data_IF_693173551487
#
_entry.id   IF_693173551487
#
_cell.length_a   1.000
_cell.length_b   1.000
_cell.length_c   1.000
_cell.angle_alpha   90.00
_cell.angle_beta   90.00
_cell.angle_gamma   90.00
#
_symmetry.space_group_name_H-M   'P 1'
#
loop_
_entity.id
_entity.type
_entity.pdbx_description
1 polymer ?
#
# COMPACT_ATOMS: atom_id res chain seq x y z
N UNK A 1 -41.38 -71.39 7.58
CA UNK A 1 -41.59 -71.55 5.87
C UNK A 1 -41.41 -69.73 5.80
N UNK A 2 -40.42 -68.76 5.87
CA UNK A 2 -39.57 -68.92 5.06
C UNK A 2 -38.88 -67.77 4.01
N UNK A 3 -38.13 -66.76 4.12
CA UNK A 3 -37.41 -66.40 2.67
C UNK A 3 -37.12 -64.90 3.20
N UNK A 4 -35.62 -64.99 3.63
CA UNK A 4 -34.54 -64.71 2.99
C UNK A 4 -34.18 -63.42 2.59
N UNK A 5 -33.34 -62.32 3.03
CA UNK A 5 -32.83 -61.04 2.42
C UNK A 5 -31.96 -61.80 1.12
N UNK A 6 -31.39 -60.70 0.55
CA UNK A 6 -30.56 -60.64 0.03
C UNK A 6 -29.87 -58.85 0.17
N UNK A 7 -28.77 -59.32 0.69
CA UNK A 7 -27.62 -57.92 0.33
C UNK A 7 -28.07 -57.21 -0.32
N UNK A 8 -28.13 -56.05 -0.86
CA UNK A 8 -27.10 -55.23 -1.93
C UNK A 8 -25.55 -54.60 -1.73
N UNK A 9 -24.60 -54.96 -1.80
CA UNK A 9 -23.52 -54.46 -1.80
C UNK A 9 -22.91 -53.21 -2.45
N UNK A 10 -22.32 -52.84 -1.60
CA UNK A 10 -21.09 -51.70 -2.28
C UNK A 10 -21.11 -51.50 -3.60
N UNK A 11 -21.48 -50.49 -4.10
CA UNK A 11 -20.47 -49.30 -5.54
C UNK A 11 -20.03 -48.51 -4.49
N UNK A 12 -19.50 -47.94 -3.56
CA UNK A 12 -18.89 -46.61 -3.23
C UNK A 12 -17.67 -46.22 -4.03
N UNK A 13 -18.35 -45.57 -4.95
CA UNK A 13 -17.53 -45.16 -6.39
C UNK A 13 -15.94 -44.02 -5.23
N UNK A 14 -15.06 -44.85 -4.78
CA UNK A 14 -14.15 -44.58 -4.46
C UNK A 14 -13.26 -43.35 -5.41
N UNK A 15 -13.66 -41.75 -5.97
CA UNK A 15 -13.35 -41.16 -6.49
C UNK A 15 -11.71 -41.22 -5.95
N UNK A 16 -10.82 -41.04 -6.56
CA UNK A 16 -9.19 -41.14 -6.16
C UNK A 16 -9.17 -39.53 -5.96
N UNK A 17 -8.56 -39.71 -4.05
CA UNK A 17 -8.02 -38.94 -3.61
C UNK A 17 -7.21 -37.51 -4.19
N UNK A 18 -7.02 -36.61 -4.70
CA UNK A 18 -6.24 -35.75 -4.98
C UNK A 18 -5.28 -36.02 -3.99
N UNK A 19 -3.84 -35.52 -4.08
CA UNK A 19 -2.82 -35.60 -2.91
C UNK A 19 -3.32 -33.90 -2.63
N UNK A 20 -3.54 -34.26 -0.67
CA UNK A 20 -3.61 -33.36 -0.44
C UNK A 20 -2.52 -32.36 -0.18
N UNK A 21 -1.81 -31.46 -0.81
CA UNK A 21 -0.60 -30.68 -0.85
C UNK A 21 -0.63 -29.79 0.06
N UNK A 22 0.48 -29.81 0.82
CA UNK A 22 0.86 -29.03 1.86
C UNK A 22 0.53 -27.56 1.85
N UNK A 23 0.03 -26.77 2.97
CA UNK A 23 0.02 -25.46 2.62
C UNK A 23 1.03 -24.48 1.98
N UNK A 24 2.27 -24.90 2.29
CA UNK A 24 3.43 -24.56 1.61
C UNK A 24 3.42 -24.90 0.29
N UNK A 25 3.29 -25.93 -0.17
CA UNK A 25 3.32 -26.38 -1.81
C UNK A 25 2.67 -25.55 -1.84
N UNK A 26 0.79 -25.26 -2.02
CA UNK A 26 -0.23 -24.56 -2.40
C UNK A 26 0.51 -23.15 -2.64
N UNK A 27 0.90 -22.38 -1.65
CA UNK A 27 1.66 -21.34 -1.67
C UNK A 27 2.61 -21.33 -2.67
N UNK A 28 3.39 -21.98 -2.90
CA UNK A 28 4.42 -22.01 -3.10
C UNK A 28 4.28 -22.46 -5.33
N UNK A 29 3.61 -22.96 -5.29
CA UNK A 29 2.61 -23.58 -6.74
C UNK A 29 2.10 -22.24 -7.23
N UNK A 30 0.84 -21.57 -6.52
CA UNK A 30 0.79 -20.19 -6.34
C UNK A 30 1.54 -19.21 -7.00
N UNK A 31 2.77 -19.30 -6.27
CA UNK A 31 3.74 -17.91 -6.42
C UNK A 31 4.59 -17.79 -7.66
N UNK A 32 4.85 -19.58 -8.49
CA UNK A 32 5.08 -19.50 -9.56
C UNK A 32 4.14 -19.23 -10.73
N UNK A 33 3.21 -19.18 -10.87
CA UNK A 33 2.13 -18.48 -11.54
C UNK A 33 2.42 -16.63 -11.56
N UNK A 34 3.39 -15.79 -10.85
CA UNK A 34 3.57 -14.77 -10.70
C UNK A 34 4.97 -14.55 -11.86
N UNK A 35 4.97 -14.09 -12.55
CA UNK A 35 6.31 -13.69 -13.30
C UNK A 35 7.19 -12.44 -12.50
N UNK A 36 8.74 -12.58 -11.94
CA UNK A 36 9.51 -12.48 -11.43
C UNK A 36 9.25 -12.56 -9.97
N UNK A 37 8.40 -13.64 -8.98
CA UNK A 37 8.14 -13.91 -8.41
C UNK A 37 9.69 -14.39 -7.17
N UNK A 38 10.28 -14.96 -8.00
CA UNK A 38 11.62 -15.72 -7.37
C UNK A 38 12.78 -14.15 -6.82
N UNK A 39 11.86 -13.00 -7.59
CA UNK A 39 12.93 -11.69 -7.54
C UNK A 39 12.23 -10.70 -6.03
N UNK A 40 11.31 -11.17 -5.24
CA UNK A 40 10.41 -10.69 -4.37
C UNK A 40 11.48 -10.45 -3.04
N UNK A 41 10.84 -9.10 -2.91
CA UNK A 41 11.57 -8.60 -1.34
C UNK A 41 10.89 -9.33 -0.16
N UNK A 42 10.87 -9.64 1.10
CA UNK A 42 10.76 -10.32 2.08
C UNK A 42 8.74 -9.31 2.48
N UNK A 43 9.11 -8.21 2.10
CA UNK A 43 7.25 -7.45 2.32
C UNK A 43 6.97 -7.86 1.30
N UNK A 44 7.38 -8.05 -0.39
CA UNK A 44 6.57 -8.44 -1.58
C UNK A 44 5.76 -10.17 -1.27
N UNK A 45 6.74 -10.78 -0.75
CA UNK A 45 6.41 -12.15 -0.50
C UNK A 45 5.48 -12.09 0.79
N UNK A 46 5.55 -11.49 1.92
CA UNK A 46 4.71 -11.33 3.11
C UNK A 46 3.11 -11.06 2.22
N UNK A 47 3.34 -10.03 1.64
CA UNK A 47 2.06 -9.53 1.24
C UNK A 47 1.19 -10.17 0.18
N UNK A 48 1.91 -11.11 -0.55
CA UNK A 48 1.58 -12.37 -1.62
C UNK A 48 0.79 -13.09 -0.68
N UNK A 49 1.84 -13.98 0.39
CA UNK A 49 1.31 -14.79 0.88
C UNK A 49 -0.04 -14.37 2.28
N UNK A 50 -0.53 -13.00 2.50
CA UNK A 50 -1.40 -12.10 2.82
C UNK A 50 -2.58 -12.79 2.59
N UNK A 51 -2.66 -11.78 1.05
CA UNK A 51 -3.35 -12.24 0.04
C UNK A 51 -3.86 -13.46 -0.46
N UNK A 52 -3.17 -14.18 -0.74
CA UNK A 52 -3.58 -15.30 -0.73
C UNK A 52 -4.09 -16.17 0.09
N UNK A 53 -4.12 -15.72 1.29
CA UNK A 53 -4.52 -16.68 2.77
C UNK A 53 -5.42 -15.61 3.16
N UNK A 54 -5.99 -15.05 2.30
CA UNK A 54 -6.79 -13.45 2.99
C UNK A 54 -8.23 -14.13 3.96
N UNK A 55 -8.39 -14.96 3.04
CA UNK A 55 -10.09 -15.77 3.87
C UNK A 55 -9.91 -16.84 4.43
N UNK A 56 -8.62 -17.38 5.12
CA UNK A 56 -8.25 -18.40 6.01
C UNK A 56 -7.44 -17.37 7.04
N UNK A 57 -7.04 -16.00 6.41
CA UNK A 57 -6.32 -15.40 8.35
C UNK A 57 -7.97 -15.01 9.22
N UNK A 58 -7.50 -14.75 9.99
CA UNK A 58 -7.97 -13.73 11.16
C UNK A 58 -7.45 -12.18 10.99
N UNK A 59 -7.87 -11.52 10.17
CA UNK A 59 -7.55 -10.22 9.57
C UNK A 59 -8.13 -9.09 10.50
N UNK A 60 -8.74 -8.88 11.36
CA UNK A 60 -9.62 -8.16 12.26
C UNK A 60 -9.94 -8.50 13.88
N UNK A 61 -9.62 -7.23 14.35
CA UNK A 61 -9.82 -7.66 16.18
C UNK A 61 -11.24 -8.36 16.48
N UNK A 62 -11.63 -9.18 17.44
CA UNK A 62 -12.73 -9.89 17.76
C UNK A 62 -13.78 -9.13 18.04
N UNK A 63 -13.10 -7.63 18.50
CA UNK A 63 -14.65 -7.18 19.37
C UNK A 63 -15.53 -6.17 17.57
N UNK A 64 -14.47 -6.49 16.65
CA UNK A 64 -15.32 -5.58 15.87
C UNK A 64 -15.96 -6.68 14.90
N UNK A 65 -16.60 -7.60 15.59
CA UNK A 65 -17.47 -8.74 15.18
C UNK A 65 -18.97 -7.91 15.01
N UNK A 66 -19.35 -7.39 16.21
CA UNK A 66 -20.47 -6.66 16.50
C UNK A 66 -20.67 -5.48 15.02
N UNK A 67 -20.13 -4.68 15.06
CA UNK A 67 -19.94 -3.77 14.00
C UNK A 67 -20.21 -4.37 12.53
N UNK A 68 -19.51 -5.15 12.04
CA UNK A 68 -19.87 -6.00 10.86
C UNK A 68 -20.94 -7.07 10.92
N UNK A 69 -22.00 -7.10 12.27
CA UNK A 69 -23.01 -8.31 12.11
C UNK A 69 -23.92 -8.10 10.62
N UNK A 70 -24.15 -7.07 10.14
CA UNK A 70 -24.71 -6.71 8.98
C UNK A 70 -23.81 -6.81 8.01
N UNK A 71 -22.95 -7.25 7.46
CA UNK A 71 -21.84 -7.98 6.33
C UNK A 71 -21.31 -9.35 6.59
N UNK A 72 -22.05 -9.60 5.44
CA UNK A 72 -21.67 -11.18 5.11
C UNK A 72 -20.22 -11.54 5.15
N UNK A 73 -19.66 -11.60 6.61
CA UNK A 73 -18.38 -12.10 7.04
C UNK A 73 -18.27 -13.43 7.22
N UNK A 74 -17.16 -14.08 7.35
CA UNK A 74 -16.89 -15.15 8.38
C UNK A 74 -16.57 -14.89 9.14
N UNK A 75 -16.55 -15.62 10.53
CA UNK A 75 -16.39 -15.37 11.61
C UNK A 75 -15.12 -15.83 12.46
N UNK A 76 -14.18 -16.30 11.31
CA UNK A 76 -12.77 -16.62 11.93
C UNK A 76 -11.79 -15.32 11.13
N UNK A 77 -12.25 -14.43 10.58
CA UNK A 77 -12.19 -12.86 10.10
C UNK A 77 -11.43 -12.05 11.04
N UNK A 78 -12.22 -12.80 12.46
CA UNK A 78 -12.08 -11.56 13.57
C UNK A 78 -11.28 -12.74 15.25
N UNK A 79 -10.97 -13.85 14.50
CA UNK A 79 -10.27 -14.91 15.49
C UNK A 79 -8.91 -14.83 15.41
N UNK A 80 -8.65 -12.87 15.56
CA UNK A 80 -7.26 -12.17 16.24
C UNK A 80 -6.55 -13.43 17.23
N UNK A 81 -5.27 -13.47 17.87
CA UNK A 81 -4.83 -14.07 19.08
C UNK A 81 -3.20 -13.03 19.48
N UNK A 82 -2.75 -13.52 20.19
CA UNK A 82 -1.37 -13.22 20.57
C UNK A 82 -0.30 -13.88 19.29
N UNK A 83 -0.53 -14.94 18.65
CA UNK A 83 0.25 -15.45 17.45
C UNK A 83 -0.08 -15.12 16.40
N UNK A 84 -1.47 -15.03 16.25
CA UNK A 84 -1.93 -14.45 14.80
C UNK A 84 -2.42 -12.99 15.27
N UNK A 85 -1.85 -11.93 14.84
CA UNK A 85 -2.74 -10.43 15.34
C UNK A 85 -3.43 -10.03 14.44
N UNK A 86 -4.42 -8.98 14.91
CA UNK A 86 -4.99 -8.64 13.60
C UNK A 86 -3.88 -8.01 12.07
N UNK A 87 -4.17 -7.92 10.96
CA UNK A 87 -3.82 -6.67 10.17
C UNK A 87 -4.69 -5.56 10.04
N UNK A 88 -5.93 -5.87 10.00
CA UNK A 88 -6.89 -4.66 9.81
C UNK A 88 -7.02 -4.08 11.17
N UNK A 89 -6.35 -2.68 11.84
CA UNK A 89 -6.74 -2.87 13.05
C UNK A 89 -6.40 -1.44 13.26
N UNK A 90 -7.33 -0.29 14.36
CA UNK A 90 -6.74 0.78 14.53
C UNK A 90 -5.81 0.87 15.87
N UNK A 91 -4.80 1.74 15.80
CA UNK A 91 -3.46 2.06 16.47
C UNK A 91 -4.34 3.30 17.60
N UNK A 92 -4.95 3.82 17.20
CA UNK A 92 -5.89 5.05 18.18
C UNK A 92 -7.13 4.48 18.88
N UNK A 93 -7.63 4.74 19.95
CA UNK A 93 -8.58 4.18 20.90
C UNK A 93 -10.12 4.78 19.94
N UNK A 94 -9.43 5.46 18.62
CA UNK A 94 -10.88 5.61 17.66
C UNK A 94 -11.51 4.60 16.94
N UNK A 95 -11.83 3.62 17.60
CA UNK A 95 -11.80 2.18 16.85
C UNK A 95 -13.24 2.27 15.69
N UNK A 96 -14.01 2.98 15.95
CA UNK A 96 -15.52 3.72 15.75
C UNK A 96 -15.21 4.42 14.07
N UNK A 97 -14.05 5.07 14.02
CA UNK A 97 -13.80 5.54 12.90
C UNK A 97 -13.05 4.78 11.63
N UNK A 98 -12.14 3.77 12.24
CA UNK A 98 -11.91 2.59 11.45
C UNK A 98 -12.93 1.52 11.20
N UNK A 99 -13.52 1.28 12.20
CA UNK A 99 -14.86 0.56 11.58
C UNK A 99 -15.62 1.07 10.26
N UNK A 100 -16.25 2.19 10.75
CA UNK A 100 -16.61 3.04 9.31
C UNK A 100 -16.06 3.37 7.83
N UNK A 101 -14.63 3.85 8.19
CA UNK A 101 -13.85 3.69 7.26
C UNK A 101 -13.61 2.47 6.24
N UNK A 102 -13.77 1.38 7.39
CA UNK A 102 -13.67 -0.14 6.10
C UNK A 102 -14.82 -0.37 5.38
N UNK A 103 -16.27 0.15 6.35
CA UNK A 103 -17.51 0.08 6.07
C UNK A 103 -17.73 0.65 4.71
N UNK A 104 -17.32 2.22 4.59
CA UNK A 104 -17.23 2.56 3.17
C UNK A 104 -16.18 1.63 2.27
N UNK A 105 -15.07 0.81 2.67
CA UNK A 105 -14.65 0.50 0.95
C UNK A 105 -15.34 -0.87 0.78
N UNK A 106 -15.82 -1.51 1.66
CA UNK A 106 -16.88 -2.59 1.90
C UNK A 106 -18.48 -2.16 0.92
N UNK A 107 -18.78 -1.40 0.81
CA UNK A 107 -19.78 -0.60 0.43
C UNK A 107 -19.41 0.02 -0.77
N UNK A 108 -18.02 0.60 -1.38
CA UNK A 108 -17.39 1.15 -2.37
C UNK A 108 -18.47 0.33 -4.04
N UNK A 109 -18.36 -1.14 -3.56
CA UNK A 109 -18.53 -2.22 -4.74
C UNK A 109 -19.59 -1.92 -5.25
N UNK A 110 -20.90 -1.63 -4.09
CA UNK A 110 -22.39 -1.62 -4.47
C UNK A 110 -22.27 -0.02 -5.23
N UNK A 111 -21.70 1.31 -4.57
CA UNK A 111 -21.82 2.05 -4.92
C UNK A 111 -21.32 2.57 -6.59
N UNK A 112 -20.23 1.92 -6.97
CA UNK A 112 -19.49 1.67 -8.40
C UNK A 112 -20.50 1.10 -9.06
N UNK A 113 -20.78 0.15 -8.74
CA UNK A 113 -22.77 -0.74 -9.70
C UNK A 113 -23.71 0.48 -9.74
N UNK A 114 -23.92 1.09 -8.65
CA UNK A 114 -25.20 2.10 -8.78
C UNK A 114 -25.13 2.87 -9.75
N UNK A 115 -23.60 3.44 -9.77
CA UNK A 115 -23.00 4.56 -10.68
C UNK A 115 -22.79 4.46 -12.29
N UNK A 116 -22.63 3.24 -12.27
CA UNK A 116 -22.47 2.76 -13.66
C UNK A 116 -23.77 2.53 -14.40
N UNK A 117 -24.78 1.91 -14.00
CA UNK A 117 -26.09 1.15 -13.79
C UNK A 117 -26.98 2.39 -14.33
N UNK A 118 -26.31 3.65 -13.27
CA UNK A 118 -27.17 5.32 -14.07
C UNK A 118 -26.46 5.50 -14.97
N UNK A 119 -25.90 5.33 -15.53
CA UNK A 119 -25.19 5.66 -16.99
C UNK A 119 -24.16 6.62 -16.87
N UNK A 120 -23.54 6.59 -15.42
CA UNK A 120 -22.35 7.75 -15.35
C UNK A 120 -21.13 7.22 -15.00
N UNK A 121 -20.59 5.89 -16.00
CA UNK A 121 -19.40 4.94 -16.04
C UNK A 121 -17.99 5.53 -14.99
N UNK A 122 -18.30 6.96 -16.46
CA UNK A 122 -17.11 8.06 -16.42
C UNK A 122 -16.71 8.38 -14.80
N UNK A 123 -17.57 8.32 -13.88
CA UNK A 123 -17.00 8.75 -12.74
C UNK A 123 -17.10 7.67 -11.46
N UNK A 124 -16.65 6.34 -11.80
CA UNK A 124 -16.80 5.43 -11.10
C UNK A 124 -14.89 5.38 -10.78
N UNK A 125 -14.24 5.92 -11.65
CA UNK A 125 -12.48 5.76 -11.41
C UNK A 125 -12.38 6.72 -9.97
N UNK A 126 -12.97 8.07 -10.37
CA UNK A 126 -13.11 9.26 -9.17
C UNK A 126 -13.58 9.03 -7.95
N UNK A 127 -14.76 7.94 -8.27
CA UNK A 127 -15.28 7.55 -7.13
C UNK A 127 -14.74 6.52 -5.95
N UNK A 128 -14.11 5.58 -6.53
CA UNK A 128 -12.66 4.33 -6.35
C UNK A 128 -11.92 5.34 -5.66
N UNK A 129 -10.89 5.96 -6.86
CA UNK A 129 -10.01 6.94 -6.08
C UNK A 129 -10.04 7.43 -4.68
N UNK A 130 -11.42 8.72 -4.62
CA UNK A 130 -11.66 9.63 -3.58
C UNK A 130 -12.06 8.40 -2.45
N UNK A 131 -12.68 7.44 -2.66
CA UNK A 131 -12.73 6.20 -1.48
C UNK A 131 -11.55 5.75 -0.65
N UNK A 132 -11.07 5.05 -1.58
CA UNK A 132 -9.49 5.04 -1.07
C UNK A 132 -8.56 5.95 -0.56
N UNK A 133 -8.58 7.05 -0.73
CA UNK A 133 -7.85 7.96 -0.47
C UNK A 133 -8.42 8.70 0.48
N UNK A 134 -9.74 8.40 1.07
CA UNK A 134 -10.32 8.64 2.32
C UNK A 134 -10.44 7.65 3.36
N UNK A 135 -9.52 6.34 3.10
CA UNK A 135 -9.16 5.31 3.80
C UNK A 135 -7.77 5.89 4.14
N UNK A 136 -6.92 6.24 3.37
CA UNK A 136 -5.32 6.58 3.70
C UNK A 136 -5.31 7.51 4.54
N UNK A 137 -6.33 8.54 4.24
CA UNK A 137 -6.42 9.81 4.80
C UNK A 137 -6.36 9.24 6.44
N UNK A 138 -7.61 8.62 7.03
CA UNK A 138 -7.55 7.97 8.10
C UNK A 138 -6.71 7.06 8.65
N UNK A 139 -5.60 6.17 7.60
CA UNK A 139 -4.91 5.34 8.45
C UNK A 139 -3.81 6.37 8.94
N UNK A 140 -3.50 7.65 7.93
CA UNK A 140 -2.88 8.40 8.41
C UNK A 140 -2.77 9.24 9.76
N UNK A 141 -3.93 9.81 10.04
CA UNK A 141 -4.50 10.13 11.18
C UNK A 141 -4.27 9.23 12.59
N UNK A 142 -4.41 7.82 12.38
CA UNK A 142 -4.65 6.31 12.92
C UNK A 142 -2.82 5.93 13.13
N UNK A 143 -2.47 6.27 12.29
CA UNK A 143 -1.00 6.04 12.47
C UNK A 143 0.05 7.14 12.72
N UNK A 144 -0.58 8.62 13.23
CA UNK A 144 -0.05 9.64 13.86
C UNK A 144 0.93 10.64 13.32
N UNK A 145 0.94 10.28 11.72
CA UNK A 145 1.80 10.86 10.71
C UNK A 145 1.52 11.59 10.21
N UNK A 146 0.01 12.30 10.50
CA UNK A 146 -0.78 13.66 9.27
C UNK A 146 -0.42 14.55 9.43
N UNK A 147 0.96 14.87 10.42
CA UNK A 147 1.17 16.55 10.86
C UNK A 147 3.19 16.13 10.17
N UNK A 148 3.66 15.06 9.94
CA UNK A 148 4.63 15.11 9.60
C UNK A 148 5.56 15.40 7.68
N UNK A 149 6.29 15.51 7.59
CA UNK A 149 6.57 15.46 5.86
C UNK A 149 6.74 14.06 5.90
N UNK A 150 6.22 13.66 5.51
CA UNK A 150 5.89 11.73 5.66
C UNK A 150 6.12 11.88 3.55
N UNK A 151 6.95 10.94 3.12
CA UNK A 151 7.44 10.34 1.78
C UNK A 151 6.59 8.79 1.86
N UNK A 152 5.22 9.38 1.09
CA UNK A 152 4.58 8.20 1.25
C UNK A 152 5.01 7.01 0.52
N UNK A 153 5.00 5.43 1.35
CA UNK A 153 5.50 4.10 0.39
C UNK A 153 4.05 3.48 -0.08
N UNK A 154 2.72 4.32 -0.28
CA UNK A 154 1.74 3.82 -1.14
C UNK A 154 1.39 5.41 -1.97
N UNK A 155 0.85 4.88 -3.39
CA UNK A 155 0.47 5.64 -4.07
C UNK A 155 -1.05 5.34 -4.80
N UNK A 156 -1.82 6.02 -4.49
CA UNK A 156 -3.24 5.49 -5.52
C UNK A 156 -3.85 7.18 -6.24
N UNK A 157 -4.11 6.64 -7.62
CA UNK A 157 -3.85 7.16 -8.80
C UNK A 157 -5.08 6.56 -9.88
N UNK A 158 -5.44 7.26 -10.41
CA UNK A 158 -6.78 6.65 -11.86
C UNK A 158 -5.51 6.68 -12.69
N UNK A 159 -5.05 5.64 -13.47
CA UNK A 159 -4.16 5.35 -14.53
C UNK A 159 -5.26 5.65 -16.01
N UNK A 160 -5.93 5.03 -16.01
CA UNK A 160 -7.44 5.28 -17.09
C UNK A 160 -8.82 5.66 -16.15
N UNK A 161 -9.07 6.67 -17.02
CA UNK A 161 -10.48 7.01 -17.16
C UNK A 161 -11.32 6.71 -18.59
N UNK A 162 -12.44 6.54 -18.62
CA UNK A 162 -13.08 6.14 -20.18
C UNK A 162 -13.07 6.28 -21.14
N UNK A 163 -11.99 7.77 -20.89
CA UNK A 163 -11.67 8.51 -22.56
C UNK A 163 -9.96 7.87 -22.53
N UNK A 164 -9.43 7.35 -21.59
CA UNK A 164 -7.55 6.95 -21.58
C UNK A 164 -6.81 6.85 -22.51
N UNK A 165 -5.81 6.18 -22.36
CA UNK A 165 -4.98 5.72 -23.54
C UNK A 165 -5.03 4.52 -23.76
N UNK A 166 -4.42 3.77 -24.82
CA UNK A 166 -4.42 2.25 -25.18
C UNK A 166 -3.80 1.55 -24.09
N UNK A 167 -4.13 0.14 -23.95
CA UNK A 167 -3.55 -0.83 -22.91
C UNK A 167 -2.46 -0.44 -22.61
N UNK A 168 -1.63 -0.75 -23.34
CA UNK A 168 -0.07 -0.72 -23.46
C UNK A 168 0.65 0.76 -22.88
N UNK A 169 -0.29 2.05 -23.18
CA UNK A 169 0.22 2.57 -22.42
C UNK A 169 -0.37 2.76 -20.56
N UNK A 170 -1.45 2.64 -20.08
CA UNK A 170 -1.60 2.30 -19.12
C UNK A 170 -0.62 1.71 -18.16
N UNK A 171 -0.51 0.25 -18.48
CA UNK A 171 0.72 -0.40 -17.67
C UNK A 171 2.34 0.70 -17.92
N UNK A 172 2.40 0.93 -18.98
CA UNK A 172 3.77 1.68 -18.92
C UNK A 172 3.29 3.45 -17.63
N UNK A 173 2.46 3.66 -17.81
CA UNK A 173 1.98 5.13 -16.60
C UNK A 173 1.91 4.27 -15.77
N UNK A 174 1.81 3.22 -15.02
CA UNK A 174 1.74 2.50 -13.68
C UNK A 174 3.61 2.47 -13.70
N UNK A 175 4.02 1.48 -14.02
CA UNK A 175 5.22 1.06 -14.26
C UNK A 175 6.43 2.49 -13.70
N UNK A 176 5.89 3.87 -14.40
CA UNK A 176 6.38 4.58 -14.43
C UNK A 176 6.35 5.50 -12.65
N UNK A 177 5.14 5.94 -12.54
CA UNK A 177 4.46 5.97 -11.75
C UNK A 177 5.40 5.34 -10.14
N UNK A 178 5.12 3.70 -10.11
CA UNK A 178 6.05 2.91 -9.32
C UNK A 178 7.33 3.35 -9.16
N UNK A 179 8.31 3.49 -10.16
CA UNK A 179 9.58 3.69 -10.44
C UNK A 179 9.87 5.02 -10.06
N UNK A 180 9.04 5.96 -10.28
CA UNK A 180 9.10 7.60 -9.39
C UNK A 180 9.08 7.24 -8.22
N UNK A 181 7.75 6.87 -7.48
CA UNK A 181 7.67 6.84 -6.30
C UNK A 181 9.35 5.75 -5.20
N UNK A 182 10.01 5.18 -6.19
CA UNK A 182 10.58 4.25 -5.59
C UNK A 182 11.94 4.90 -5.41
N UNK A 183 11.86 5.71 -6.32
CA UNK A 183 13.17 6.88 -6.40
C UNK A 183 13.16 7.67 -5.56
N UNK A 184 11.73 8.22 -5.41
CA UNK A 184 11.89 9.74 -4.03
C UNK A 184 11.48 8.84 -2.96
N UNK A 185 11.55 8.07 -2.92
CA UNK A 185 12.15 6.90 -1.51
C UNK A 185 13.34 6.83 -1.12
N UNK A 186 13.82 6.37 -2.18
CA UNK A 186 15.34 6.26 -2.08
C UNK A 186 16.38 7.40 -1.90
N UNK A 187 15.95 8.89 -1.97
CA UNK A 187 16.21 9.98 -2.89
C UNK A 187 16.39 10.72 -1.21
N UNK A 188 15.15 10.19 -0.57
CA UNK A 188 14.66 10.52 0.80
C UNK A 188 15.84 9.80 1.73
N UNK A 189 15.61 8.60 1.55
CA UNK A 189 16.35 7.62 2.80
C UNK A 189 18.02 7.74 2.38
N UNK A 190 18.63 8.82 1.52
CA UNK A 190 19.87 8.98 1.60
C UNK A 190 20.65 9.82 2.84
N UNK A 191 22.08 8.79 2.94
CA UNK A 191 22.48 9.76 3.84
C UNK A 191 23.19 11.21 3.18
N UNK A 192 23.19 11.33 2.22
CA UNK A 192 23.93 12.65 1.31
C UNK A 192 22.47 13.13 0.45
N UNK A 193 21.26 13.23 1.22
CA UNK A 193 20.19 14.20 0.57
C UNK A 193 20.36 15.24 0.66
N UNK A 194 19.99 15.88 -0.60
CA UNK A 194 19.32 17.13 -1.05
C UNK A 194 19.72 17.82 0.46
N UNK A 195 19.60 19.23 0.60
CA UNK A 195 19.21 20.16 1.48
C UNK A 195 17.56 20.76 0.80
N UNK A 196 17.89 20.19 -0.26
CA UNK A 196 16.57 21.08 -1.27
C UNK A 196 15.57 19.92 -1.46
N UNK A 197 15.36 18.73 -1.16
CA UNK A 197 14.60 17.26 -1.35
C UNK A 197 13.17 18.06 -1.43
N UNK A 198 12.64 19.05 -0.04
CA UNK A 198 11.27 19.62 0.25
C UNK A 198 11.05 20.79 -0.61
N UNK A 199 12.08 21.37 -1.53
CA UNK A 199 11.96 22.08 -2.13
C UNK A 199 10.56 21.91 -3.50
N UNK A 200 9.58 22.21 -3.74
CA UNK A 200 8.83 22.36 -4.82
C UNK A 200 8.18 23.49 -4.96
N UNK A 201 8.91 24.92 -4.99
CA UNK A 201 7.89 25.68 -5.04
C UNK A 201 8.05 25.92 -6.52
N UNK A 202 9.07 25.44 -7.67
CA UNK A 202 8.73 25.38 -9.01
C UNK A 202 8.19 24.66 -9.54
N UNK A 203 7.64 23.71 -9.14
CA UNK A 203 6.41 22.75 -9.14
C UNK A 203 4.73 23.05 -8.76
N UNK A 204 5.14 23.74 -7.48
CA UNK A 204 3.36 24.73 -6.48
C UNK A 204 3.64 25.64 -8.17
N UNK A 205 4.28 26.40 -8.52
CA UNK A 205 4.01 27.62 -9.27
C UNK A 205 3.38 27.45 -10.42
N UNK A 206 3.96 25.86 -11.15
CA UNK A 206 2.92 25.13 -12.62
C UNK A 206 1.75 24.73 -11.96
N UNK A 207 1.71 23.91 -10.96
CA UNK A 207 0.33 23.33 -10.50
C UNK A 207 0.07 23.09 -9.56
N UNK A 208 -0.48 24.29 -9.06
CA UNK A 208 -1.00 24.84 -7.44
C UNK A 208 -1.96 24.03 -6.76
N UNK A 209 -2.60 22.98 -7.35
CA UNK A 209 -3.32 22.11 -7.46
C UNK A 209 -3.34 20.80 -6.88
N UNK A 210 -2.08 20.63 -7.07
CA UNK A 210 -1.49 18.90 -6.83
C UNK A 210 -1.14 18.84 -5.25
N UNK A 211 -1.16 17.99 -4.38
CA UNK A 211 -0.95 17.67 -3.23
C UNK A 211 0.58 17.99 -3.43
N UNK A 212 1.57 17.88 -1.75
CA UNK A 212 3.21 18.43 -1.30
C UNK A 212 3.19 16.97 -2.25
N UNK A 213 2.82 15.49 -2.51
CA UNK A 213 3.26 14.26 -2.73
C UNK A 213 3.17 14.09 -4.19
N UNK A 214 2.20 14.38 -4.76
CA UNK A 214 2.23 14.88 -5.93
C UNK A 214 3.12 15.83 -6.46
N UNK A 215 3.58 17.03 -6.15
CA UNK A 215 4.71 17.72 -6.17
C UNK A 215 5.93 17.59 -6.32
N UNK A 216 6.06 16.35 -5.48
CA UNK A 216 7.48 15.79 -5.47
C UNK A 216 7.47 14.65 -6.30
N UNK A 217 6.62 14.18 -7.06
CA UNK A 217 6.81 13.06 -7.82
C UNK A 217 7.19 13.64 -9.06
N UNK A 218 6.39 15.18 -9.31
CA UNK A 218 6.79 15.85 -10.04
C UNK A 218 7.89 16.25 -10.53
N UNK A 219 8.45 16.88 -9.34
CA UNK A 219 10.50 17.14 -9.20
C UNK A 219 10.80 16.49 -9.68
N UNK A 220 10.58 14.90 -9.62
CA UNK A 220 11.33 13.91 -9.74
C UNK A 220 11.16 13.07 -11.29
N UNK A 221 9.91 13.57 -11.50
CA UNK A 221 9.40 13.63 -13.40
C UNK A 221 10.67 14.17 -14.14
N UNK A 222 10.93 15.30 -13.75
CA UNK A 222 11.09 16.45 -14.54
C UNK A 222 13.04 16.07 -14.78
N UNK A 223 13.29 15.88 -13.86
CA UNK A 223 14.82 15.43 -13.62
C UNK A 223 15.30 14.16 -14.87
N UNK A 224 14.31 13.14 -14.84
CA UNK A 224 14.81 12.17 -16.18
C UNK A 224 14.98 12.51 -17.25
N UNK A 225 14.23 13.83 -17.78
CA UNK A 225 14.82 14.59 -19.17
C UNK A 225 16.60 15.07 -19.08
N UNK A 226 17.37 15.32 -18.18
CA UNK A 226 18.17 15.33 -18.88
C UNK A 226 19.55 15.04 -17.75
N UNK A 227 20.18 13.86 -19.00
CA UNK A 227 21.13 13.45 -19.40
C UNK A 227 21.50 12.44 -20.82
N UNK A 228 21.28 13.25 -21.73
CA UNK A 228 21.85 13.62 -23.26
C UNK A 228 21.67 14.35 -23.90
N UNK A 229 22.71 15.22 -24.47
CA UNK A 229 22.65 16.49 -24.99
C UNK A 229 22.82 17.94 -24.51
N UNK A 230 24.08 18.34 -24.46
CA UNK A 230 24.90 19.15 -25.10
C UNK A 230 24.60 20.82 -25.31
N UNK A 231 25.65 21.35 -24.51
CA UNK A 231 26.08 22.84 -24.45
C UNK A 231 25.02 23.67 -25.52
N UNK A 232 23.85 24.67 -24.73
CA UNK A 232 24.17 25.99 -25.74
C UNK A 232 22.76 26.81 -25.00
N UNK A 233 23.13 27.84 -23.95
CA UNK A 233 23.33 29.22 -24.12
C UNK A 233 22.28 29.82 -24.64
N UNK A 234 21.93 30.72 -23.25
CA UNK A 234 21.02 32.25 -23.43
C UNK A 234 20.04 32.71 -23.80
N UNK A 235 19.10 33.16 -23.59
CA UNK A 235 18.52 34.16 -23.15
C UNK A 235 17.68 34.97 -22.70
N UNK A 236 17.11 35.55 -21.77
CA UNK A 236 15.89 36.08 -21.50
C UNK A 236 15.27 37.27 -21.89
N UNK A 237 14.04 37.21 -22.28
CA UNK A 237 12.98 38.53 -22.85
C UNK A 237 12.08 38.46 -22.15
N UNK A 238 11.33 39.17 -21.29
CA UNK A 238 10.01 39.37 -20.73
C UNK A 238 10.35 41.11 -20.30
N UNK A 239 9.02 42.25 -20.73
CA UNK A 239 7.56 41.57 -20.66
C UNK A 239 6.83 43.10 -21.34
N UNK A 240 5.59 42.92 -21.86
CA UNK A 240 5.17 44.24 -22.16
C UNK A 240 3.15 43.55 -21.57
N UNK A 241 2.64 43.93 -20.76
CA UNK A 241 1.76 44.75 -20.64
C UNK A 241 0.50 45.48 -21.15
N UNK A 242 -0.64 44.99 -20.70
CA UNK A 242 -2.12 45.55 -21.13
C UNK A 242 -3.29 45.04 -20.37
N UNK A 243 -3.56 45.88 -19.34
CA UNK A 243 -5.01 46.49 -18.78
C UNK A 243 -6.31 46.33 -18.77
N UNK A 244 -6.48 45.95 -18.24
CA UNK A 244 -8.29 46.39 -17.83
C UNK A 244 -9.40 45.73 -18.07
N UNK A 245 -10.57 45.23 -17.17
CA UNK A 245 -12.03 45.85 -17.17
C UNK A 245 -12.65 45.01 -15.72
N UNK A 246 -12.94 45.55 -15.02
CA UNK A 246 -14.18 45.28 -14.16
C UNK A 246 -15.64 44.71 -14.29
N UNK A 247 -16.05 43.89 -13.34
CA UNK A 247 -17.19 43.69 -12.80
C UNK A 247 -17.66 42.85 -11.91
N UNK A 248 -18.07 44.08 -10.78
CA UNK A 248 -19.16 43.41 -9.64
C UNK A 248 -19.73 42.49 -9.13
N UNK A 249 -19.41 41.97 -7.56
CA UNK A 249 -20.43 41.60 -6.86
C UNK A 249 -21.73 40.27 -6.76
N UNK A 250 -21.25 39.11 -6.55
CA UNK A 250 -22.45 39.08 -5.37
C UNK A 250 -22.75 38.04 -4.21
N UNK A 251 -22.72 38.46 -2.84
CA UNK A 251 -22.37 38.09 -1.98
C UNK A 251 -23.52 36.62 -1.80
N UNK A 252 -23.68 35.64 -0.99
CA UNK A 252 -24.64 34.89 0.21
C UNK A 252 -23.71 34.46 0.84
N UNK A 253 -23.83 34.66 2.10
CA UNK A 253 -23.38 34.11 3.36
C UNK A 253 -24.60 33.17 4.32
N UNK A 254 -24.32 31.95 4.67
CA UNK A 254 -24.88 31.37 5.30
C UNK A 254 -24.25 30.97 6.32
N UNK A 255 -24.80 31.56 7.65
CA UNK A 255 -24.63 31.01 9.01
C UNK A 255 -25.19 29.79 9.40
N UNK A 256 -24.36 28.59 10.94
CA UNK A 256 -25.12 28.31 11.50
C UNK A 256 -23.47 27.41 12.56
N UNK A 257 -23.27 28.08 13.32
CA UNK A 257 -23.64 28.06 14.65
C UNK A 257 -22.96 26.57 15.64
N UNK A 258 -22.31 27.77 16.58
CA UNK A 258 -21.22 26.90 17.45
C UNK A 258 -21.64 25.91 18.73
N UNK A 259 -20.62 24.67 18.46
CA UNK A 259 -21.49 23.70 19.32
C UNK A 259 -20.12 23.42 20.60
N UNK A 260 -19.73 24.40 21.31
CA UNK A 260 -18.48 23.95 22.31
C UNK A 260 -18.84 22.59 23.01
N UNK A 261 -18.37 21.63 23.39
CA UNK A 261 -18.41 20.88 24.80
C UNK A 261 -16.66 20.09 24.97
N UNK A 262 -16.40 20.87 26.46
CA UNK A 262 -15.00 20.54 27.05
C UNK A 262 -15.31 18.98 27.82
N UNK A 263 -13.68 18.04 28.19
CA UNK A 263 -13.17 18.14 29.10
C UNK A 263 -12.13 17.40 28.80
N UNK A 264 -11.20 17.56 29.65
CA UNK A 264 -10.07 16.93 30.51
C UNK A 264 -9.24 15.78 30.22
N UNK A 265 -7.89 15.52 30.43
CA UNK A 265 -6.59 14.61 30.65
C UNK A 265 -6.98 13.05 31.45
N UNK A 266 -5.79 12.30 30.79
CA UNK A 266 -4.92 11.80 31.55
C UNK A 266 -3.80 11.13 31.01
N UNK A 267 -2.76 11.00 31.34
CA UNK A 267 -1.44 10.69 31.66
C UNK A 267 -1.02 9.29 30.58
N UNK A 268 0.38 9.18 30.28
CA UNK A 268 1.10 8.71 29.89
C UNK A 268 1.32 6.69 29.81
N UNK A 269 2.19 6.52 28.86
CA UNK A 269 3.09 5.42 28.89
C UNK A 269 2.53 3.85 28.17
N UNK A 270 3.03 3.49 27.18
CA UNK A 270 4.41 2.84 27.36
C UNK A 270 4.70 2.48 25.78
N UNK A 271 5.71 2.56 24.86
CA UNK A 271 6.52 1.98 24.09
C UNK A 271 7.09 0.57 24.16
N UNK A 272 6.69 -0.44 23.54
CA UNK A 272 7.78 -0.99 22.98
C UNK A 272 6.96 -3.05 22.48
N UNK A 273 6.72 -3.23 21.37
CA UNK A 273 6.93 -4.15 20.83
C UNK A 273 6.64 -5.02 19.43
N UNK A 274 7.68 -4.59 18.59
CA UNK A 274 7.42 -5.45 16.97
C UNK A 274 9.16 -5.46 16.78
N UNK A 275 9.23 -6.90 17.03
CA UNK A 275 10.23 -6.94 16.21
C UNK A 275 10.03 -8.86 16.25
N UNK A 276 9.98 -9.07 15.48
CA UNK A 276 10.62 -10.73 14.78
C UNK A 276 8.80 -11.21 14.87
N UNK A 277 8.32 -11.86 13.70
CA UNK A 277 7.26 -12.96 13.24
C UNK A 277 8.14 -13.55 12.34
N UNK A 278 9.05 -14.49 12.59
CA UNK A 278 9.41 -15.36 11.94
C UNK A 278 8.56 -16.73 11.90
N UNK A 279 7.78 -17.44 11.38
CA UNK A 279 6.50 -18.39 10.98
C UNK A 279 7.63 -19.76 10.84
N UNK A 280 8.12 -20.05 12.20
CA UNK A 280 8.98 -21.55 11.80
C UNK A 280 8.38 -22.40 13.00
N UNK A 281 7.04 -22.71 12.99
CA UNK A 281 7.20 -23.56 14.20
C UNK A 281 5.53 -24.15 13.62
N UNK A 282 6.02 -24.93 12.67
CA UNK A 282 4.84 -25.79 12.34
C UNK A 282 5.11 -27.37 12.04
N UNK A 283 6.54 -28.25 12.96
CA UNK A 283 6.92 -29.20 12.21
C UNK A 283 6.73 -30.44 13.37
N UNK A 284 6.01 -31.35 12.96
CA UNK A 284 5.67 -32.17 14.13
C UNK A 284 7.06 -33.18 13.75
N UNK A 285 6.69 -34.04 14.86
CA UNK A 285 8.41 -34.76 15.28
C UNK A 285 8.51 -36.18 13.98
N UNK A 286 9.00 -36.43 13.19
CA UNK A 286 9.45 -37.93 13.31
C UNK A 286 10.98 -37.88 13.33
N UNK A 287 11.37 -39.17 14.12
CA UNK A 287 12.62 -39.89 14.80
C UNK A 287 12.86 -39.87 13.60
N UNK A 288 14.50 -40.20 13.57
CA UNK A 288 15.36 -41.36 12.84
C UNK A 288 16.76 -40.72 13.71
N UNK A 289 17.88 -41.36 14.26
CA UNK A 289 18.84 -41.61 15.05
C UNK A 289 19.89 -42.31 14.09
N UNK A 290 20.75 -41.41 13.54
CA UNK A 290 22.40 -42.21 13.70
C UNK A 290 23.16 -40.96 13.69
N UNK A 291 24.39 -42.10 14.43
CA UNK A 291 25.07 -41.46 15.11
C UNK A 291 26.89 -41.12 14.37
N UNK A 292 26.95 -39.46 14.89
CA UNK A 292 28.93 -39.32 14.91
C UNK A 292 29.66 -39.74 13.91
N UNK A 293 30.63 -39.19 13.74
CA UNK A 293 31.68 -38.26 14.41
C UNK A 293 32.02 -37.23 13.32
N UNK A 294 32.72 -36.10 13.87
CA UNK A 294 33.05 -34.70 14.21
C UNK A 294 34.51 -34.90 13.49
N UNK A 295 35.23 -34.33 11.79
CA UNK A 295 36.72 -34.39 11.45
C UNK A 295 36.52 -32.70 11.17
N UNK A 296 37.32 -32.35 11.96
CA UNK A 296 38.35 -30.70 11.87
C UNK A 296 39.15 -30.95 10.93
N UNK A 297 39.47 -30.16 9.76
CA UNK A 297 40.61 -29.77 9.03
C UNK A 297 40.15 -28.22 8.30
N UNK A 298 41.01 -27.75 8.58
CA UNK A 298 41.14 -26.22 7.67
C UNK A 298 42.40 -26.22 7.47
N UNK A 299 43.13 -25.45 6.81
CA UNK A 299 42.56 -25.31 4.92
C UNK A 299 44.30 -25.16 4.27
N UNK A 300 44.13 -25.20 2.85
CA UNK A 300 45.67 -24.39 2.34
C UNK A 300 45.06 -23.11 1.03
N UNK A 301 46.08 -21.85 1.44
CA UNK A 301 46.29 -21.11 0.55
C UNK A 301 46.18 -21.13 -1.04
N UNK A 302 45.72 -19.69 -1.46
CA UNK A 302 45.60 -19.54 -3.26
C UNK A 302 45.86 -17.83 -3.13
N UNK A 303 46.41 -17.83 -4.00
CA UNK A 303 47.35 -16.42 -3.62
C UNK A 303 46.51 -15.12 -4.20
N UNK A 304 46.31 -14.03 -4.30
CA UNK A 304 44.94 -12.74 -4.28
C UNK A 304 44.92 -12.61 -5.77
N UNK A 305 43.21 -12.65 -6.29
CA UNK A 305 43.24 -11.97 -7.55
C UNK A 305 42.89 -10.54 -7.57
N UNK A 306 43.38 -9.64 -7.75
CA UNK A 306 43.06 -8.11 -8.28
C UNK A 306 41.98 -8.60 -8.85
N UNK A 307 40.76 -8.27 -8.20
CA UNK A 307 39.25 -7.90 -8.66
C UNK A 307 38.81 -6.39 -7.70
N UNK A 308 39.49 -5.81 -8.38
CA UNK A 308 39.11 -4.10 -8.06
C UNK A 308 39.03 -3.62 -9.00
N UNK A 309 37.84 -3.62 -10.13
CA UNK A 309 37.16 -2.53 -10.72
C UNK A 309 35.98 -3.10 -10.90
N UNK A 310 35.15 -2.10 -10.33
CA UNK A 310 33.21 -1.96 -9.95
C UNK A 310 32.34 -2.78 -9.34
N UNK A 311 32.68 -2.17 -7.98
CA UNK A 311 31.58 -2.16 -7.19
C UNK A 311 31.41 -0.64 -7.40
N UNK A 312 30.43 -0.35 -8.08
CA UNK A 312 29.70 1.36 -8.08
C UNK A 312 29.04 1.36 -6.50
N UNK A 313 29.81 2.17 -5.84
CA UNK A 313 29.49 2.27 -4.55
C UNK A 313 27.91 2.45 -3.98
N UNK A 314 27.37 1.60 -3.61
CA UNK A 314 25.78 1.61 -4.05
C UNK A 314 25.40 2.92 -3.22
N UNK A 315 24.57 3.74 -2.88
CA UNK A 315 24.61 4.77 -2.38
C UNK A 315 24.08 4.45 -1.06
N UNK A 316 24.72 5.00 0.46
CA UNK A 316 24.49 4.84 1.74
C UNK A 316 23.29 5.50 1.86
N UNK A 317 22.46 4.71 2.39
CA UNK A 317 20.91 4.99 2.99
C UNK A 317 20.68 5.03 4.75
N UNK A 318 20.27 6.12 5.20
CA UNK A 318 19.88 6.25 6.86
C UNK A 318 19.68 4.77 7.51
N UNK A 319 18.14 4.38 6.17
CA UNK A 319 17.79 2.93 6.67
C UNK A 319 17.10 2.47 5.08
N UNK A 320 17.32 0.91 5.27
CA UNK A 320 16.66 0.79 3.69
C UNK A 320 15.17 1.19 3.32
N UNK A 321 15.12 1.23 2.18
CA UNK A 321 14.14 1.55 1.28
C UNK A 321 13.52 1.18 1.32
N UNK A 322 11.48 1.33 1.77
CA UNK A 322 10.66 0.40 1.90
C UNK A 322 10.20 0.16 0.50
N UNK A 323 9.84 -1.15 0.61
CA UNK A 323 8.60 -1.82 -0.67
C UNK A 323 7.67 -0.86 -0.35
N UNK A 324 7.57 -0.17 -2.04
CA UNK A 324 6.29 0.69 -2.47
C UNK A 324 5.25 0.21 -2.84
N UNK A 325 3.82 0.84 -2.42
CA UNK A 325 2.65 0.21 -3.20
C UNK A 325 1.80 0.55 -3.71
N UNK A 326 1.22 -0.20 -5.09
CA UNK A 326 0.67 0.99 -5.44
C UNK A 326 -1.12 0.54 -5.94
N UNK A 327 -1.76 1.81 -5.99
CA UNK A 327 -3.42 0.96 -5.90
C UNK A 327 -3.54 1.84 -6.91
N UNK A 328 -3.35 1.11 -8.29
CA UNK A 328 -4.30 1.92 -9.69
C UNK A 328 -5.23 1.66 -10.06
N UNK A 329 -6.01 2.81 -10.23
CA UNK A 329 -7.43 2.54 -10.84
C UNK A 329 -7.75 2.75 -12.13
N UNK A 330 -8.35 1.61 -12.67
CA UNK A 330 -8.58 1.37 -14.15
C UNK A 330 -9.72 1.08 -14.19
N UNK A 331 -10.53 2.36 -15.14
CA UNK A 331 -12.31 2.00 -15.31
C UNK A 331 -12.86 1.89 -14.10
N UNK A 332 -12.87 0.62 -13.63
CA UNK A 332 -13.89 -0.10 -11.85
C UNK A 332 -12.96 -1.06 -11.50
N UNK A 333 -11.78 -1.33 -11.92
CA UNK A 333 -11.04 -2.27 -11.27
C UNK A 333 -9.47 -1.35 -10.68
N UNK A 334 -9.33 -2.22 -9.80
CA UNK A 334 -7.94 -1.39 -8.78
C UNK A 334 -6.85 -2.63 -9.28
N UNK A 335 -5.61 -1.93 -9.60
CA UNK A 335 -4.84 -2.97 -9.71
C UNK A 335 -3.54 -2.80 -8.69
N UNK A 336 -3.14 -3.81 -8.30
CA UNK A 336 -2.11 -3.66 -6.97
C UNK A 336 -0.60 -4.25 -7.35
N UNK A 337 0.20 -3.15 -7.37
CA UNK A 337 1.55 -3.21 -8.00
C UNK A 337 2.56 -2.92 -6.84
N UNK A 338 3.71 -3.43 -6.40
CA UNK A 338 4.63 -2.92 -5.57
C UNK A 338 5.94 -3.17 -6.27
N UNK A 339 6.74 -2.46 -5.80
CA UNK A 339 8.64 -2.27 -5.85
C UNK A 339 9.35 -2.13 -4.85
N UNK A 340 10.01 -3.03 -4.92
CA UNK A 340 11.42 -3.02 -3.90
C UNK A 340 12.03 -1.42 -4.42
N UNK A 341 12.37 -0.86 -3.33
CA UNK A 341 13.07 0.43 -3.79
C UNK A 341 14.55 0.38 -3.36
N UNK A 342 14.76 -0.73 -2.82
CA UNK A 342 16.30 -0.61 -2.02
C UNK A 342 16.86 -1.74 -3.74
N UNK A 343 16.07 -2.52 -4.30
CA UNK A 343 16.71 -2.80 -5.60
C UNK A 343 17.14 -1.92 -6.63
N UNK A 344 17.06 -0.49 -6.83
CA UNK A 344 17.44 0.63 -7.53
C UNK A 344 16.69 1.02 -8.54
N UNK A 345 17.20 1.59 -10.01
CA UNK A 345 15.87 2.17 -10.93
C UNK A 345 15.92 0.68 -12.02
N UNK A 346 16.55 -0.42 -11.86
CA UNK A 346 16.27 -1.47 -11.99
C UNK A 346 15.47 -2.22 -11.68
N UNK A 347 15.01 -2.17 -10.27
CA UNK A 347 13.70 -3.02 -9.98
C UNK A 347 12.64 -3.01 -10.76
N UNK A 348 12.07 -4.10 -10.60
CA UNK A 348 11.35 -4.81 -11.15
C UNK A 348 9.85 -4.51 -10.88
N UNK A 349 8.48 -4.14 -11.27
CA UNK A 349 7.16 -3.87 -10.82
C UNK A 349 6.05 -4.79 -10.78
N UNK A 350 6.31 -5.48 -9.96
CA UNK A 350 5.09 -6.68 -9.30
C UNK A 350 3.54 -6.40 -9.31
N UNK A 351 2.96 -7.34 -10.00
CA UNK A 351 2.28 -7.50 -9.74
C UNK A 351 1.05 -8.58 -8.89
N UNK A 352 0.02 -8.16 -8.26
CA UNK A 352 -0.40 -8.86 -7.34
C UNK A 352 -1.73 -9.51 -7.20
N UNK A 353 -2.25 -8.57 -7.95
CA UNK A 353 -4.07 -8.73 -8.26
C UNK A 353 -4.57 -7.73 -8.90
N UNK A 354 -5.73 -7.87 -9.29
CA UNK A 354 -7.05 -6.77 -9.57
C UNK A 354 -8.14 -7.09 -8.98
N UNK A 355 -8.70 -6.15 -8.40
CA UNK A 355 -10.02 -6.29 -7.58
C UNK A 355 -11.11 -5.12 -8.81
N UNK A 356 -11.88 -6.20 -9.09
CA UNK A 356 -13.12 -5.24 -9.85
C UNK A 356 -14.04 -5.30 -8.94
N UNK A 357 -14.58 -3.94 -8.98
CA UNK A 357 -15.56 -3.27 -8.13
C UNK A 357 -17.12 -3.39 -8.74
N UNK A 358 -17.01 -3.87 -10.14
CA UNK A 358 -18.12 -4.32 -10.73
C UNK A 358 -18.80 -6.14 -9.91
N UNK A 359 -18.31 -6.40 -9.56
CA UNK A 359 -18.54 -7.69 -9.52
C UNK A 359 -19.29 -7.54 -7.88
N UNK A 360 -20.47 -8.10 -7.37
CA UNK A 360 -20.95 -7.28 -6.33
C UNK A 360 -20.44 -9.00 -5.54
N UNK A 361 -19.86 -9.81 -5.42
CA UNK A 361 -19.70 -11.22 -5.10
C UNK A 361 -18.68 -10.74 -4.25
N UNK A 362 -17.60 -9.53 -4.76
CA UNK A 362 -16.07 -9.64 -3.79
C UNK A 362 -16.19 -8.29 -3.30
N UNK A 363 -17.44 -8.06 -3.01
CA UNK A 363 -17.57 -6.51 -2.46
C UNK A 363 -16.48 -6.52 -1.02
N UNK A 364 -16.97 -7.31 -0.01
CA UNK A 364 -16.23 -7.71 1.26
C UNK A 364 -14.49 -7.81 0.67
N UNK A 365 -14.27 -8.69 -0.39
CA UNK A 365 -13.15 -9.18 -0.12
C UNK A 365 -12.01 -7.96 -1.41
N UNK A 366 -12.79 -7.13 -2.12
CA UNK A 366 -12.50 -5.63 -2.68
C UNK A 366 -11.94 -5.10 -1.25
N UNK A 367 -13.17 -4.64 -0.71
CA UNK A 367 -12.62 -4.24 0.45
C UNK A 367 -11.50 -4.17 1.49
N UNK A 368 -11.84 -5.43 2.02
CA UNK A 368 -10.45 -6.09 2.51
C UNK A 368 -9.25 -6.10 2.34
N UNK A 369 -9.04 -6.25 0.96
CA UNK A 369 -8.37 -6.47 -0.17
C UNK A 369 -6.87 -4.90 0.16
N UNK A 370 -7.96 -4.00 -0.25
CA UNK A 370 -7.48 -2.14 -0.28
C UNK A 370 -7.25 -2.14 0.95
N UNK A 371 -7.91 -2.33 2.16
CA UNK A 371 -7.45 -1.98 4.15
C UNK A 371 -6.13 -2.60 4.34
N UNK A 372 -5.69 -4.10 3.76
CA UNK A 372 -4.53 -5.11 4.03
C UNK A 372 -3.93 -4.26 3.51
N UNK A 373 -3.26 -3.65 2.16
CA UNK A 373 -2.49 -2.82 1.78
C UNK A 373 -2.18 -1.64 2.47
N UNK A 374 -3.24 -1.12 3.03
CA UNK A 374 -3.30 0.38 3.20
C UNK A 374 -2.55 0.18 5.19
N UNK A 375 -3.42 -0.75 5.73
CA UNK A 375 -2.65 -1.02 6.97
C UNK A 375 -1.24 -1.44 6.81
N UNK A 376 -0.71 -2.12 6.35
CA UNK A 376 0.53 -2.70 5.94
C UNK A 376 1.27 -1.47 5.81
N UNK A 377 0.80 -0.68 4.79
CA UNK A 377 1.86 0.54 4.35
C UNK A 377 2.02 1.78 5.69
N UNK A 378 0.62 1.55 6.22
CA UNK A 378 0.75 3.04 7.42
C UNK A 378 1.75 1.99 8.59
N UNK A 379 1.89 0.69 9.03
CA UNK A 379 2.33 0.07 9.97
C UNK A 379 3.67 0.54 9.93
N UNK A 380 4.31 0.25 8.69
CA UNK A 380 5.67 0.75 7.85
C UNK A 380 6.05 2.47 8.37
N UNK A 381 5.22 2.66 7.90
CA UNK A 381 5.70 4.43 7.80
C UNK A 381 5.30 4.49 9.63
N UNK A 382 4.73 3.99 10.46
CA UNK A 382 5.12 3.96 11.64
C UNK A 382 6.13 3.49 12.26
N UNK A 383 6.43 2.43 12.02
CA UNK A 383 7.81 2.01 12.21
C UNK A 383 8.94 3.53 12.38
N UNK A 384 8.68 3.91 10.77
CA UNK A 384 10.22 5.04 10.39
C UNK A 384 9.58 5.99 10.55
N UNK A 385 8.33 6.39 12.21
CA UNK A 385 8.03 8.26 12.13
C UNK A 385 8.78 8.51 12.85
N UNK A 386 10.51 8.23 13.30
CA UNK A 386 11.44 8.86 14.06
C UNK A 386 12.23 9.56 12.90
N UNK A 387 11.55 9.28 11.58
CA UNK A 387 12.77 9.82 10.74
C UNK A 387 12.15 11.03 10.18
N UNK A 388 10.79 10.78 10.27
CA UNK A 388 10.34 12.09 9.47
C UNK A 388 10.47 13.21 10.50
N UNK A 389 10.47 14.71 9.73
CA UNK A 389 10.43 15.79 10.08
C UNK A 389 8.69 16.69 10.25
N UNK A 390 8.87 17.63 11.18
CA UNK A 390 7.64 17.72 11.38
C UNK A 390 7.31 19.24 10.03
N UNK A 391 5.88 18.83 10.06
CA UNK A 391 5.44 19.75 8.93
C UNK A 391 5.34 20.85 9.04
N UNK A 392 4.89 21.60 8.05
CA UNK A 392 4.83 22.74 8.00
C UNK A 392 3.66 23.23 9.00
N UNK A 393 3.96 24.18 10.46
CA UNK A 393 3.03 24.37 10.92
C UNK A 393 1.41 25.15 10.30
N UNK A 394 0.48 24.36 10.22
CA UNK A 394 -0.76 24.61 9.64
C UNK A 394 -1.80 25.63 10.83
N UNK A 395 -0.96 26.52 11.98
CA UNK A 395 -1.42 26.99 12.50
C UNK A 395 -1.51 28.23 12.44
N UNK A 396 -0.57 28.79 11.32
CA UNK A 396 -0.44 30.25 10.67
C UNK A 396 -1.48 30.68 9.89
N UNK A 397 -2.00 29.30 9.55
CA UNK A 397 -3.08 29.85 8.80
C UNK A 397 -4.49 30.50 9.03
N UNK A 398 -4.53 29.68 10.14
CA UNK A 398 -5.88 30.94 11.26
C UNK A 398 -5.33 32.10 12.34
N UNK A 399 -4.19 32.56 11.58
CA UNK A 399 -4.10 34.12 11.85
C UNK A 399 -4.95 35.29 11.00
N UNK A 400 -5.77 35.30 11.68
CA UNK A 400 -7.55 36.32 11.50
C UNK A 400 -6.92 37.65 11.03
N UNK A 401 -6.50 37.91 10.25
CA UNK A 401 -6.23 39.48 9.55
C UNK A 401 -6.96 40.58 10.54
N UNK A 402 -8.41 40.39 11.23
CA UNK A 402 -8.45 41.74 11.50
C UNK A 402 -8.41 41.42 13.00
N UNK A 403 -7.28 41.45 13.75
CA UNK A 403 -6.96 41.61 15.17
C UNK A 403 -6.09 42.85 15.48
#
# INVERSE_FOLDING_TARGET
>A
MESEKPAVQQQQQQQPSAPQLSLRDELNLAKEHYPGAGSWAADEECLFEILYLRDRLPLMPPHWSLDFRLVPMMDHLFQTSDEQPPIIYAHSSKQFLATMALMRLIDLTSLVRTVCQSGHRERAPRLIEACIKSFEDWASVDGGYQDLMVVPNLIVEVAMDDSGPDEADVTGVMERRMRLLARVQRQYLRVDRDPDFWDVARQRASCPDLSDTALLLDKFTLDDGGDDDGASGASATDPVDGTDTDAVHDEMALDNDDGKGSTDHVDTETAAALDAMALDSLVDDDDDDDERPQAKLSPPAAAPADDDAAERSSPAYRLPPPVVYGLFVVRTSVFLLTVDAAKGEAAPVNFHLDADFLDSHQSVWNGLTVALVVCIARDELMARARDFEPGPDRRDCDSDPDA
#
